data_IF_089611535770
#
_entry.id   IF_089611535770
#
_cell.length_a   1.000
_cell.length_b   1.000
_cell.length_c   1.000
_cell.angle_alpha   90.00
_cell.angle_beta   90.00
_cell.angle_gamma   90.00
#
_symmetry.space_group_name_H-M   'P 1'
#
loop_
_entity.id
_entity.type
_entity.pdbx_description
1 polymer ?
#
# COMPACT_ATOMS: atom_id res chain seq x y z
N UNK A 1 48.40 -7.35 -30.39
CA UNK A 1 47.90 -6.20 -29.90
C UNK A 1 46.31 -6.28 -30.16
N UNK A 2 45.31 -7.21 -28.85
CA UNK A 2 44.09 -7.28 -28.91
C UNK A 2 43.54 -6.69 -27.57
N UNK A 3 43.51 -5.99 -27.04
CA UNK A 3 43.34 -5.59 -25.84
C UNK A 3 41.60 -4.63 -25.83
N UNK A 4 41.27 -3.86 -26.81
CA UNK A 4 39.75 -3.22 -26.40
C UNK A 4 38.60 -4.14 -26.62
N UNK A 5 38.42 -5.67 -26.98
CA UNK A 5 37.60 -6.38 -27.03
C UNK A 5 37.00 -6.96 -25.71
N UNK A 6 38.53 -7.40 -24.67
CA UNK A 6 37.98 -7.89 -23.39
C UNK A 6 37.42 -6.61 -22.55
N UNK A 7 38.08 -5.67 -22.34
CA UNK A 7 37.51 -4.44 -21.68
C UNK A 7 36.28 -3.71 -21.66
N UNK A 8 35.77 -3.81 -23.33
CA UNK A 8 34.15 -3.39 -23.74
C UNK A 8 33.49 -4.48 -23.02
N UNK A 9 34.00 -6.01 -22.91
CA UNK A 9 32.80 -7.01 -23.10
C UNK A 9 33.10 -7.26 -21.00
N UNK A 10 34.04 -6.85 -20.35
CA UNK A 10 33.36 -6.49 -18.76
C UNK A 10 33.04 -5.59 -18.11
N UNK A 11 33.34 -4.29 -19.02
CA UNK A 11 32.13 -3.21 -18.66
C UNK A 11 31.09 -3.69 -18.96
N UNK A 12 30.21 -4.52 -20.17
CA UNK A 12 29.13 -4.89 -20.33
C UNK A 12 28.72 -5.61 -19.33
N UNK A 13 29.58 -6.55 -18.82
CA UNK A 13 29.10 -7.65 -18.03
C UNK A 13 28.61 -7.20 -16.56
N UNK A 14 29.89 -6.38 -16.04
CA UNK A 14 29.54 -5.67 -14.66
C UNK A 14 28.46 -4.27 -14.83
N UNK A 15 27.47 -4.03 -15.60
CA UNK A 15 27.12 -2.85 -15.89
C UNK A 15 25.45 -3.89 -16.16
N UNK A 16 25.14 -5.06 -16.58
CA UNK A 16 24.06 -6.02 -16.59
C UNK A 16 24.03 -6.65 -14.94
N UNK A 17 25.51 -6.90 -14.52
CA UNK A 17 25.28 -7.34 -13.43
C UNK A 17 24.54 -6.46 -12.17
N UNK A 18 25.05 -5.32 -12.20
CA UNK A 18 24.73 -4.03 -11.20
C UNK A 18 23.37 -3.70 -11.71
N UNK A 19 22.60 -4.11 -12.42
CA UNK A 19 21.33 -4.16 -13.73
C UNK A 19 20.25 -4.64 -12.86
N UNK A 20 20.86 -6.22 -12.92
CA UNK A 20 20.42 -7.55 -12.57
C UNK A 20 20.27 -7.47 -10.88
N UNK A 21 21.19 -6.73 -10.11
CA UNK A 21 21.17 -6.54 -8.70
C UNK A 21 19.99 -5.28 -8.26
N UNK A 22 20.32 -4.22 -8.84
CA UNK A 22 19.39 -3.30 -8.58
C UNK A 22 17.68 -3.89 -9.09
N UNK A 23 17.34 -4.37 -9.56
CA UNK A 23 15.96 -4.88 -10.18
C UNK A 23 15.35 -6.31 -9.08
N UNK A 24 16.35 -6.76 -8.46
CA UNK A 24 16.01 -7.40 -7.43
C UNK A 24 15.91 -7.26 -6.08
N UNK A 25 16.28 -6.10 -5.64
CA UNK A 25 16.34 -5.18 -4.43
C UNK A 25 14.69 -4.07 -4.88
N UNK A 26 14.44 -3.82 -5.88
CA UNK A 26 12.93 -3.01 -6.24
C UNK A 26 12.01 -4.43 -6.06
N UNK A 27 11.71 -5.05 -6.80
CA UNK A 27 10.98 -6.11 -6.49
C UNK A 27 10.94 -6.82 -5.30
N UNK A 28 11.82 -7.10 -4.57
CA UNK A 28 11.61 -7.11 -3.02
C UNK A 28 11.29 -6.15 -2.29
N UNK A 29 11.85 -5.13 -2.33
CA UNK A 29 11.31 -3.76 -1.91
C UNK A 29 9.70 -3.41 -2.27
N UNK A 30 8.96 -3.72 -3.24
CA UNK A 30 7.33 -3.95 -4.02
C UNK A 30 7.02 -4.82 -3.02
N UNK A 31 7.48 -6.29 -2.61
CA UNK A 31 6.67 -6.73 -2.38
C UNK A 31 6.74 -6.71 -0.69
N UNK A 32 7.70 -6.07 -0.20
CA UNK A 32 7.66 -5.91 1.20
C UNK A 32 6.50 -4.47 1.74
N UNK A 33 7.10 -3.19 0.77
CA UNK A 33 5.82 -2.69 0.87
C UNK A 33 4.45 -3.24 0.70
N UNK A 34 3.71 -3.99 -0.08
CA UNK A 34 2.55 -4.63 -0.35
C UNK A 34 2.23 -5.24 0.89
N UNK A 35 3.05 -6.41 1.27
CA UNK A 35 2.97 -7.03 2.72
C UNK A 35 2.71 -6.44 3.71
N UNK A 36 3.67 -5.07 4.26
CA UNK A 36 3.65 -4.25 5.36
C UNK A 36 2.02 -3.14 5.45
N UNK A 37 1.56 -2.69 4.05
CA UNK A 37 0.91 -2.30 3.96
C UNK A 37 -0.60 -3.00 4.26
N UNK A 38 -0.66 -4.13 3.53
CA UNK A 38 -1.65 -5.35 3.72
C UNK A 38 -2.06 -5.67 5.00
N UNK A 39 -0.74 -5.99 5.97
CA UNK A 39 -1.00 -6.46 7.11
C UNK A 39 -1.15 -5.25 7.82
N UNK A 40 -0.68 -4.08 7.72
CA UNK A 40 -1.70 -2.84 8.45
C UNK A 40 -2.88 -2.37 8.65
N UNK A 41 -3.25 -2.66 7.01
CA UNK A 41 -5.13 -2.66 7.09
C UNK A 41 -5.74 -3.76 8.00
N UNK A 42 -5.47 -4.60 7.55
CA UNK A 42 -5.71 -6.33 8.08
C UNK A 42 -5.43 -6.13 9.34
N UNK A 43 -4.74 -5.77 9.98
CA UNK A 43 -4.29 -5.43 11.56
C UNK A 43 -5.14 -4.23 12.09
N UNK A 44 -5.70 -3.14 11.52
CA UNK A 44 -6.20 -1.91 12.49
C UNK A 44 -7.92 -2.51 12.26
N UNK A 45 -8.37 -3.39 11.28
CA UNK A 45 -9.58 -4.56 10.94
C UNK A 45 -9.74 -5.28 12.26
N UNK A 46 -8.73 -6.33 12.39
CA UNK A 46 -8.02 -7.38 13.57
C UNK A 46 -8.52 -6.80 15.04
N UNK A 47 -8.14 -5.66 15.01
CA UNK A 47 -8.42 -4.54 15.93
C UNK A 47 -9.58 -3.99 16.77
N UNK A 48 -10.55 -3.87 15.83
CA UNK A 48 -11.95 -3.22 15.57
C UNK A 48 -12.74 -4.61 16.35
N UNK A 49 -12.23 -5.50 15.79
CA UNK A 49 -12.92 -6.77 16.20
C UNK A 49 -12.54 -7.77 17.02
N UNK A 50 -11.31 -7.50 18.56
CA UNK A 50 -10.88 -7.68 19.60
C UNK A 50 -9.88 -9.08 18.98
N UNK A 51 -9.68 -9.29 17.83
CA UNK A 51 -8.36 -10.23 17.75
C UNK A 51 -7.10 -10.38 18.67
N UNK A 52 -6.30 -8.70 18.57
CA UNK A 52 -5.53 -8.39 19.50
C UNK A 52 -5.92 -9.07 21.05
N UNK A 53 -7.14 -8.62 21.41
CA UNK A 53 -7.25 -9.36 22.62
C UNK A 53 -7.65 -10.63 22.76
N UNK A 54 -7.43 -11.68 21.80
CA UNK A 54 -8.07 -13.22 21.63
C UNK A 54 -9.33 -13.44 21.60
N UNK A 55 -10.34 -12.28 21.52
CA UNK A 55 -11.62 -12.33 21.09
C UNK A 55 -12.02 -11.80 19.77
N UNK A 56 -12.40 -13.00 19.05
CA UNK A 56 -13.32 -12.08 17.93
C UNK A 56 -14.36 -11.97 17.69
N UNK A 57 -15.09 -11.00 18.37
CA UNK A 57 -16.38 -10.17 18.63
C UNK A 57 -16.78 -8.98 18.48
N UNK A 58 -17.88 -8.83 17.82
CA UNK A 58 -18.44 -7.35 17.78
C UNK A 58 -18.66 -6.57 18.78
N UNK A 59 -18.34 -6.88 19.84
CA UNK A 59 -18.10 -6.57 21.51
C UNK A 59 -17.39 -4.81 21.54
N UNK A 60 -16.32 -4.90 20.72
CA UNK A 60 -15.28 -3.68 20.26
C UNK A 60 -15.44 -2.89 19.39
N UNK A 61 -16.48 -3.17 18.12
CA UNK A 61 -16.32 -2.37 17.02
C UNK A 61 -17.32 -1.16 17.98
N UNK A 62 -18.11 -1.15 18.85
CA UNK A 62 -18.52 0.48 19.13
C UNK A 62 -17.34 1.34 19.74
N UNK A 63 -16.62 0.88 20.34
CA UNK A 63 -15.48 1.69 20.48
C UNK A 63 -14.44 2.69 19.61
N UNK A 64 -14.62 1.40 18.32
CA UNK A 64 -14.26 1.79 16.98
C UNK A 64 -15.27 3.12 16.29
N UNK A 65 -16.28 2.98 16.81
CA UNK A 65 -17.59 3.94 16.01
C UNK A 65 -17.54 5.24 16.95
N UNK A 66 -17.27 5.09 17.96
CA UNK A 66 -16.68 6.50 19.32
C UNK A 66 -15.36 7.03 18.53
N UNK A 67 -14.17 6.25 18.39
CA UNK A 67 -13.19 6.77 17.92
C UNK A 67 -13.52 7.53 16.55
N UNK A 68 -14.24 6.46 15.32
CA UNK A 68 -14.35 7.48 14.18
C UNK A 68 -15.49 8.64 14.39
N UNK A 69 -15.89 8.79 15.39
CA UNK A 69 -16.96 9.81 15.43
C UNK A 69 -16.19 10.77 15.94
N UNK A 70 -15.24 10.72 17.15
CA UNK A 70 -14.13 11.65 17.02
C UNK A 70 -12.90 11.88 15.49
N UNK A 71 -13.01 11.21 15.16
CA UNK A 71 -11.83 11.58 14.07
C UNK A 71 -12.56 12.08 12.74
N UNK A 72 -14.26 11.53 12.94
CA UNK A 72 -15.26 12.39 11.35
C UNK A 72 -15.92 13.80 13.02
N UNK A 73 -15.33 14.23 13.65
CA UNK A 73 -16.08 15.43 14.21
C UNK A 73 -16.90 16.68 13.34
N UNK A 74 -16.50 16.93 12.46
CA UNK A 74 -17.01 17.57 11.32
C UNK A 74 -17.92 17.18 10.51
N UNK A 75 -18.70 15.70 10.90
CA UNK A 75 -19.60 14.83 9.90
C UNK A 75 -20.53 15.44 10.97
N UNK A 76 -22.05 15.10 10.35
CA UNK A 76 -23.23 14.64 11.25
C UNK A 76 -22.94 13.44 12.07
N UNK A 77 -23.51 13.29 12.81
CA UNK A 77 -23.04 11.58 13.72
C UNK A 77 -23.92 10.57 13.15
N UNK A 78 -25.10 10.83 12.37
CA UNK A 78 -26.17 10.03 11.83
C UNK A 78 -24.88 9.55 10.80
N UNK A 79 -23.85 9.87 9.79
CA UNK A 79 -23.19 9.33 8.89
C UNK A 79 -22.21 8.70 9.40
N UNK A 80 -21.54 9.20 10.56
CA UNK A 80 -20.58 7.87 11.34
C UNK A 80 -20.14 6.61 11.38
N UNK A 81 -21.18 5.49 11.43
CA UNK A 81 -21.65 4.34 11.15
C UNK A 81 -21.46 3.52 9.84
N UNK A 82 -22.17 4.48 8.83
CA UNK A 82 -21.94 4.01 7.71
C UNK A 82 -20.81 4.26 7.17
N UNK A 83 -19.98 5.23 7.56
CA UNK A 83 -18.43 5.76 7.30
C UNK A 83 -17.60 4.77 7.82
N UNK A 84 -18.02 4.30 9.30
CA UNK A 84 -17.05 3.55 9.71
C UNK A 84 -17.30 1.89 8.93
N UNK A 85 -18.36 1.63 8.38
CA UNK A 85 -18.48 0.26 7.57
C UNK A 85 -17.69 0.51 6.70
N UNK A 86 -17.71 1.20 5.65
CA UNK A 86 -17.01 1.73 4.64
C UNK A 86 -15.76 1.79 4.38
N UNK A 87 -15.23 2.75 5.74
CA UNK A 87 -13.63 2.24 6.54
C UNK A 87 -13.18 0.54 6.24
N UNK A 88 -14.21 -0.32 7.31
CA UNK A 88 -13.64 -1.44 7.64
C UNK A 88 -14.13 -2.48 6.30
N UNK A 89 -15.08 -1.71 5.38
CA UNK A 89 -14.58 -3.13 3.61
C UNK A 89 -13.57 -2.43 2.98
N UNK A 90 -13.40 -1.30 2.83
CA UNK A 90 -12.27 -1.40 2.10
C UNK A 90 -11.21 -1.09 2.33
N UNK A 91 -10.58 -1.07 3.78
CA UNK A 91 -9.12 -1.27 4.20
C UNK A 91 -9.49 -3.17 4.25
N UNK A 92 -10.47 -3.70 4.64
CA UNK A 92 -10.65 -5.45 4.83
C UNK A 92 -9.90 -5.84 3.03
N UNK A 93 -10.43 -5.22 2.24
CA UNK A 93 -10.36 -5.76 0.69
C UNK A 93 -9.22 -5.39 -0.16
N UNK A 94 -8.50 -4.04 0.29
CA UNK A 94 -7.72 -3.68 0.02
C UNK A 94 -6.74 -4.21 0.75
N UNK A 95 -6.19 -4.38 1.76
CA UNK A 95 -5.36 -5.52 2.02
C UNK A 95 -5.41 -6.86 1.61
N UNK A 96 -6.22 -7.28 1.42
CA UNK A 96 -6.27 -8.79 1.18
C UNK A 96 -5.74 -8.57 -0.55
N UNK A 97 -6.42 -7.63 -1.54
CA UNK A 97 -5.60 -7.42 -2.31
C UNK A 97 -4.67 -6.51 -2.69
N UNK A 98 -3.52 -6.15 -1.43
CA UNK A 98 -2.02 -5.75 -1.76
C UNK A 98 -1.47 -6.81 -1.51
N UNK A 99 -2.31 -8.06 -0.11
CA UNK A 99 -1.22 -8.94 -0.32
C UNK A 99 -1.56 -10.13 -1.35
N UNK A 100 -2.30 -10.61 -2.21
CA UNK A 100 -2.04 -11.35 -2.89
C UNK A 100 -2.10 -10.58 -4.51
N UNK A 101 -1.85 -9.07 -4.44
CA UNK A 101 -1.36 -9.13 -5.42
C UNK A 101 -1.69 -8.85 -6.84
N UNK A 102 -3.52 -8.57 -6.56
CA UNK A 102 -4.43 -8.28 -7.51
C UNK A 102 -4.38 -7.03 -8.26
N UNK A 103 -4.47 -6.59 -9.23
CA UNK A 103 -4.56 -4.96 -9.95
C UNK A 103 -3.51 -3.95 -9.32
N UNK A 104 -2.13 -4.37 -8.80
CA UNK A 104 -1.59 -3.98 -8.19
C UNK A 104 -1.84 -2.00 -8.16
N UNK A 105 -1.44 -1.70 -9.11
CA UNK A 105 -1.51 -0.26 -9.39
C UNK A 105 -2.83 0.41 -8.96
N UNK A 106 -4.27 -0.02 -9.25
CA UNK A 106 -5.13 0.30 -8.92
C UNK A 106 -5.58 0.12 -7.68
N UNK A 107 -5.09 -1.27 -6.80
CA UNK A 107 -5.42 -1.16 -5.32
C UNK A 107 -4.14 -0.17 -4.60
N UNK A 108 -2.86 -0.30 -4.74
CA UNK A 108 -2.19 0.82 -4.22
C UNK A 108 -2.18 2.18 -4.02
N UNK A 109 -3.20 2.58 -5.57
CA UNK A 109 -3.45 4.16 -5.78
C UNK A 109 -4.88 4.20 -4.79
N UNK A 110 -5.40 3.43 -4.67
CA UNK A 110 -6.81 3.28 -3.77
C UNK A 110 -6.49 3.69 -2.77
N UNK A 111 -5.58 2.48 -1.93
CA UNK A 111 -4.89 2.41 -0.71
C UNK A 111 -4.10 3.90 -0.38
N UNK A 112 -3.63 4.32 -1.28
CA UNK A 112 -2.98 5.89 -1.01
C UNK A 112 -3.86 6.33 -1.05
N UNK A 113 -5.08 7.01 -1.93
CA UNK A 113 -6.13 7.50 -1.28
C UNK A 113 -6.93 7.84 -0.07
N UNK A 114 -7.15 6.02 0.08
CA UNK A 114 -7.70 6.08 1.10
C UNK A 114 -6.95 6.55 2.87
N UNK A 115 -5.92 6.14 2.43
CA UNK A 115 -4.85 6.68 3.46
C UNK A 115 -4.77 8.27 3.80
N UNK A 116 -4.61 8.74 2.20
CA UNK A 116 -4.76 10.31 3.02
C UNK A 116 -6.02 10.62 3.24
N UNK A 117 -7.06 9.94 2.65
CA UNK A 117 -8.46 10.69 3.31
C UNK A 117 -8.04 10.48 5.28
N UNK A 118 -7.84 9.65 5.39
CA UNK A 118 -7.81 9.44 6.88
C UNK A 118 -6.86 10.46 7.36
N UNK A 119 -5.39 10.79 7.20
CA UNK A 119 -5.09 11.16 7.30
C UNK A 119 -5.61 13.00 7.60
N UNK A 120 -6.10 13.66 6.11
CA UNK A 120 -6.95 14.19 6.42
C UNK A 120 -8.05 14.53 7.66
N UNK A 121 -8.60 13.49 7.43
CA UNK A 121 -9.64 13.69 8.60
C UNK A 121 -8.72 13.62 10.15
N UNK A 122 -8.41 12.82 10.06
CA UNK A 122 -7.32 13.44 11.71
C UNK A 122 -6.77 14.79 11.73
N UNK A 123 -5.86 15.20 11.08
CA UNK A 123 -5.43 16.32 10.73
C UNK A 123 -6.67 17.56 11.27
N UNK A 124 -8.05 17.39 10.61
CA UNK A 124 -9.04 18.18 10.38
C UNK A 124 -9.35 18.16 12.46
N UNK A 125 -9.88 17.11 12.69
CA UNK A 125 -10.05 16.92 13.86
C UNK A 125 -9.27 17.18 15.47
N UNK A 126 -7.89 16.62 15.06
CA UNK A 126 -6.52 16.39 16.12
C UNK A 126 -5.81 16.98 15.96
N UNK A 127 -5.65 17.78 14.87
CA UNK A 127 -4.37 18.54 14.21
C UNK A 127 -3.21 17.42 14.08
N UNK A 128 -2.45 18.26 13.05
CA UNK A 128 -1.34 17.70 11.96
C UNK A 128 -0.02 16.38 12.91
N UNK A 129 -0.30 16.76 14.16
CA UNK A 129 0.70 15.81 14.79
C UNK A 129 -0.17 14.19 14.85
N UNK A 130 -1.59 14.05 14.94
CA UNK A 130 -1.98 12.86 15.10
C UNK A 130 -1.74 11.75 13.74
N UNK A 131 -1.84 12.25 12.86
CA UNK A 131 -1.43 11.21 11.51
C UNK A 131 -0.19 11.39 11.40
N UNK A 132 0.27 12.23 11.68
CA UNK A 132 2.05 12.13 11.71
C UNK A 132 2.59 10.80 12.98
N UNK A 133 2.40 10.89 14.29
CA UNK A 133 2.53 9.80 15.19
C UNK A 133 1.94 8.50 14.52
N UNK A 134 1.05 7.93 13.76
CA UNK A 134 0.60 7.11 13.42
C UNK A 134 0.87 7.11 12.08
N UNK A 135 2.27 7.85 11.56
CA UNK A 135 2.84 7.36 10.50
C UNK A 135 1.21 7.50 9.04
N UNK A 136 0.54 7.70 8.93
CA UNK A 136 -0.73 7.45 7.94
C UNK A 136 -0.11 8.35 6.50
N UNK A 137 0.57 9.45 6.36
CA UNK A 137 0.73 9.75 5.64
C UNK A 137 2.11 9.64 4.79
N UNK A 138 2.93 8.56 5.93
CA UNK A 138 3.81 8.17 5.13
C UNK A 138 3.52 6.65 4.49
N UNK A 139 2.71 5.89 4.84
CA UNK A 139 2.18 4.80 4.56
C UNK A 139 1.25 5.30 3.58
N UNK A 140 0.73 6.25 3.38
CA UNK A 140 -0.12 6.63 2.23
C UNK A 140 1.00 7.51 0.73
N UNK A 141 1.75 7.76 1.11
CA UNK A 141 3.12 7.91 -0.36
C UNK A 141 3.67 6.90 -0.40
N UNK A 142 4.17 5.56 0.08
CA UNK A 142 4.47 4.30 0.01
C UNK A 142 3.23 3.41 -0.71
N UNK A 143 2.46 4.01 -0.64
CA UNK A 143 1.25 2.89 -1.32
C UNK A 143 1.14 3.81 -2.57
N UNK A 144 1.22 5.45 -2.75
CA UNK A 144 1.25 5.84 -4.03
C UNK A 144 2.50 5.70 -5.02
N UNK A 145 3.79 5.63 -4.41
CA UNK A 145 4.93 4.98 -4.96
C UNK A 145 4.98 3.45 -5.48
N UNK A 146 3.59 2.44 -5.05
CA UNK A 146 3.75 1.29 -5.59
C UNK A 146 3.03 1.53 -6.99
N UNK A 147 1.94 2.40 -7.40
CA UNK A 147 0.93 2.48 -7.85
C UNK A 147 1.84 2.12 -9.76
N UNK A 148 2.62 3.64 -9.95
CA UNK A 148 3.26 3.73 -11.36
C UNK A 148 4.44 2.38 -11.66
N UNK A 149 5.37 1.90 -10.59
CA UNK A 149 5.92 0.78 -10.75
C UNK A 149 5.27 -0.52 -11.30
N UNK A 150 3.87 -0.96 -10.65
CA UNK A 150 3.07 -1.59 -11.30
C UNK A 150 2.39 -1.47 -12.80
N UNK A 151 2.58 -0.16 -13.33
CA UNK A 151 1.87 0.43 -14.63
C UNK A 151 3.57 -0.06 -15.93
N UNK A 152 4.34 0.31 -15.28
CA UNK A 152 5.79 -0.38 -16.06
C UNK A 152 5.82 -1.43 -15.98
N UNK A 153 5.54 -2.37 -15.44
CA UNK A 153 5.88 -3.85 -15.60
C UNK A 153 4.54 -4.54 -16.26
N UNK A 154 3.59 -4.08 -16.45
CA UNK A 154 2.35 -4.18 -17.43
C UNK A 154 2.61 -3.78 -18.94
N UNK A 155 3.21 -2.69 -18.84
CA UNK A 155 3.51 -2.54 -20.34
C UNK A 155 5.09 -3.50 -21.10
N UNK A 156 5.49 -3.56 -20.11
CA UNK A 156 6.67 -4.72 -20.41
C UNK A 156 6.34 -6.07 -20.98
N UNK A 157 5.25 -6.61 -19.83
CA UNK A 157 4.83 -7.75 -20.46
C UNK A 157 3.76 -7.77 -21.62
N UNK A 158 3.19 -6.83 -21.72
CA UNK A 158 2.32 -6.59 -23.33
C UNK A 158 2.90 -6.43 -24.48
N UNK A 159 4.60 -5.99 -24.07
CA UNK A 159 5.40 -5.56 -25.24
C UNK A 159 6.11 -7.40 -26.13
N UNK A 160 6.46 -7.77 -25.03
CA UNK A 160 7.29 -9.04 -25.29
C UNK A 160 6.14 -10.27 -26.06
N UNK A 161 4.86 -10.54 -25.35
CA UNK A 161 3.67 -10.99 -26.10
C UNK A 161 3.64 -10.56 -28.01
N UNK A 162 3.76 -9.87 -27.98
CA UNK A 162 3.48 -9.06 -28.85
C UNK A 162 5.08 -9.61 -30.43
N UNK A 163 6.06 -9.84 -29.65
CA UNK A 163 7.45 -9.67 -30.18
C UNK A 163 7.21 -11.38 -30.29
N UNK A 164 6.89 -12.49 -29.09
CA UNK A 164 6.92 -13.77 -29.42
C UNK A 164 5.57 -14.22 -30.49
N UNK A 165 4.60 -13.15 -31.27
CA UNK A 165 3.94 -13.76 -31.84
C UNK A 165 3.97 -13.10 -33.28
N UNK A 166 4.89 -13.14 -33.75
CA UNK A 166 5.81 -12.57 -34.72
C UNK A 166 6.63 -12.95 -35.59
#
# INVERSE_FOLDING_TARGET
>A
MNQPAAFASETARSTVNHRLRAMNWERIGVLYARLALGAAFLSAVAGRFGLWQGTLDLKHFPDFLQYAGEVLSFMPKATVPYLAWAATISETSLGILLILGFWPQWVSLASAILLAMFGTAMTISFGLKSPMDYSVYSASAAAFLLAPRALIRSGERGSQTRRDGQ
#
